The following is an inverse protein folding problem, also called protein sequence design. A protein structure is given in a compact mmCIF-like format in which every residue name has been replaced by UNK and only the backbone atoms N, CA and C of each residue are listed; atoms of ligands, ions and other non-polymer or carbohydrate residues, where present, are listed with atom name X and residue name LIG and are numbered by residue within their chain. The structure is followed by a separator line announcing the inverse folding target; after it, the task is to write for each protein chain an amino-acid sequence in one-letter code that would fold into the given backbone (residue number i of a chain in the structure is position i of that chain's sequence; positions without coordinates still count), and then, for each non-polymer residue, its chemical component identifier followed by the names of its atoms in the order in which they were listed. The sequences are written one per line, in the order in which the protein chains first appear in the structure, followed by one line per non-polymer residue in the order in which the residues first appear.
data_IF_344414304040
#
_entry.id   IF_344414304040
#
_cell.length_a   1.000
_cell.length_b   1.000
_cell.length_c   1.000
_cell.angle_alpha   90.00
_cell.angle_beta   90.00
_cell.angle_gamma   90.00
#
_symmetry.space_group_name_H-M   'P 1'
#
loop_
_entity.id
_entity.type
_entity.pdbx_description
1 polymer ?
#
# COMPACT_ATOMS: atom_id res chain seq x y z
N UNK A 1 8.75 0.20 -17.83
CA UNK A 1 10.03 1.06 -17.70
C UNK A 1 9.49 2.03 -16.52
N UNK A 2 8.95 2.54 -17.00
CA UNK A 2 8.37 3.80 -16.14
C UNK A 2 8.01 3.51 -14.99
N UNK A 3 7.01 2.69 -14.80
CA UNK A 3 6.54 2.19 -13.19
C UNK A 3 7.80 1.97 -12.43
N UNK A 4 8.98 1.13 -12.42
CA UNK A 4 9.92 0.85 -11.80
C UNK A 4 10.46 2.41 -11.28
N UNK A 5 10.81 2.98 -11.83
CA UNK A 5 11.33 4.37 -12.03
C UNK A 5 10.56 5.40 -10.78
N UNK A 6 9.53 5.37 -11.27
CA UNK A 6 9.08 5.76 -10.38
C UNK A 6 8.48 5.33 -8.79
N UNK A 7 8.74 3.84 -8.82
CA UNK A 7 8.67 3.33 -7.40
C UNK A 7 10.06 3.59 -6.92
N UNK A 8 11.25 3.94 -7.44
CA UNK A 8 12.31 3.87 -7.03
C UNK A 8 12.48 5.17 -6.65
N UNK A 9 11.79 6.05 -7.59
CA UNK A 9 11.45 7.85 -6.67
C UNK A 9 10.68 7.84 -5.80
N UNK A 10 9.85 7.16 -5.63
CA UNK A 10 8.96 7.22 -4.60
C UNK A 10 9.35 6.34 -3.01
N UNK A 11 10.28 5.75 -3.18
CA UNK A 11 11.53 4.94 -2.50
C UNK A 11 12.32 6.09 -1.86
N UNK A 12 13.40 6.86 -2.85
CA UNK A 12 14.17 7.62 -2.24
C UNK A 12 13.36 9.04 -1.93
N UNK A 13 12.27 9.55 -2.24
CA UNK A 13 11.65 10.90 -1.59
C UNK A 13 11.06 10.39 -0.30
N UNK A 14 10.43 9.14 0.19
CA UNK A 14 9.68 8.80 1.16
C UNK A 14 10.28 7.75 1.92
N UNK A 15 11.67 6.77 1.73
CA UNK A 15 12.04 5.53 2.37
C UNK A 15 12.42 6.30 3.67
N UNK A 16 12.50 6.96 4.00
CA UNK A 16 12.04 7.54 5.37
C UNK A 16 11.13 7.77 6.06
N UNK A 17 10.04 7.56 5.65
CA UNK A 17 8.85 7.64 6.49
C UNK A 17 8.24 6.11 7.26
N UNK A 18 8.61 4.83 6.28
CA UNK A 18 8.51 3.70 6.61
C UNK A 18 9.74 3.40 6.04
N UNK A 19 9.13 1.90 6.91
CA UNK A 19 9.64 0.34 6.43
C UNK A 19 9.28 -0.44 5.95
N UNK A 20 10.13 -0.19 4.75
CA UNK A 20 9.66 -1.23 3.96
C UNK A 20 9.88 -2.69 3.77
N UNK A 21 8.60 -3.82 3.69
CA UNK A 21 8.66 -5.05 3.98
C UNK A 21 8.30 -5.50 2.79
N UNK A 22 9.22 -5.96 1.77
CA UNK A 22 9.24 -6.52 0.10
C UNK A 22 7.99 -8.27 0.32
N UNK A 23 7.30 -8.26 0.05
CA UNK A 23 6.36 -9.47 -0.37
C UNK A 23 6.10 -9.67 -1.18
N UNK A 24 6.41 -10.53 -2.43
CA UNK A 24 5.80 -10.93 -3.59
C UNK A 24 6.35 -10.25 -5.00
N UNK A 25 7.42 -9.62 -4.74
CA UNK A 25 8.16 -9.63 -6.10
C UNK A 25 9.16 -10.10 -6.19
N UNK A 26 9.58 -11.60 -6.98
CA UNK A 26 10.73 -12.11 -7.32
C UNK A 26 10.71 -11.40 -8.87
N UNK A 27 12.42 -10.96 -9.52
CA UNK A 27 13.93 -11.23 -8.97
C UNK A 27 14.70 -10.49 -8.89
N UNK A 28 14.41 -9.11 -8.50
CA UNK A 28 15.63 -8.29 -8.16
C UNK A 28 14.47 -7.68 -7.11
N UNK A 29 15.73 -7.53 -5.75
CA UNK A 29 15.33 -6.54 -5.06
C UNK A 29 15.95 -7.19 -3.60
N UNK A 30 17.97 -6.87 -3.78
CA UNK A 30 18.59 -6.23 -2.84
C UNK A 30 18.01 -4.90 -3.11
N UNK A 31 17.02 -4.67 -2.97
CA UNK A 31 17.02 -2.81 -2.69
C UNK A 31 16.49 -2.45 -1.12
N UNK A 32 17.28 -1.92 -0.87
CA UNK A 32 17.93 -0.75 0.44
C UNK A 32 18.80 -1.67 1.44
N UNK A 33 19.88 -1.97 1.21
CA UNK A 33 20.77 -1.24 2.45
C UNK A 33 21.48 -0.13 2.12
N UNK A 34 20.40 1.19 2.71
CA UNK A 34 20.82 2.76 2.62
C UNK A 34 21.48 2.43 4.34
N UNK A 35 22.79 2.80 4.31
CA UNK A 35 23.43 3.10 5.03
C UNK A 35 23.85 4.36 6.13
N UNK A 36 22.22 4.84 5.95
CA UNK A 36 22.74 6.28 6.87
C UNK A 36 21.31 6.66 7.28
N UNK A 37 20.65 5.97 8.15
CA UNK A 37 19.40 5.78 8.72
C UNK A 37 19.04 5.00 9.85
N UNK A 38 20.10 4.93 10.53
CA UNK A 38 19.88 4.19 12.12
C UNK A 38 19.52 5.08 12.97
N UNK A 39 19.29 6.27 13.27
CA UNK A 39 18.61 6.90 14.28
C UNK A 39 17.34 6.93 14.07
N UNK A 40 17.10 7.55 12.58
CA UNK A 40 15.43 7.62 12.43
C UNK A 40 14.71 5.75 12.46
N UNK A 41 15.40 4.89 11.87
CA UNK A 41 14.73 4.01 11.56
C UNK A 41 15.02 3.23 13.35
N UNK A 42 15.55 3.39 14.32
CA UNK A 42 15.59 2.72 15.65
C UNK A 42 14.42 4.01 16.20
N UNK A 43 14.22 4.80 16.19
CA UNK A 43 13.29 5.56 16.90
C UNK A 43 11.52 5.04 16.01
N UNK A 44 11.69 4.84 14.79
CA UNK A 44 10.35 4.31 14.52
C UNK A 44 10.18 2.96 15.06
N UNK A 45 11.34 2.03 15.09
CA UNK A 45 11.16 0.75 15.67
C UNK A 45 10.85 0.84 16.88
N UNK A 46 11.35 1.94 17.93
CA UNK A 46 11.21 1.62 18.93
C UNK A 46 9.30 2.52 19.59
N UNK A 47 9.08 3.06 18.61
CA UNK A 47 7.90 3.32 18.56
C UNK A 47 6.74 2.78 18.13
N UNK A 48 6.99 2.14 16.97
CA UNK A 48 5.88 1.62 15.94
C UNK A 48 5.93 0.42 15.91
N UNK A 49 6.94 -0.54 16.25
CA UNK A 49 6.46 -2.13 16.19
C UNK A 49 6.29 -2.50 16.78
N UNK A 50 5.19 -2.78 17.16
CA UNK A 50 4.22 -4.31 17.68
C UNK A 50 2.94 -4.13 17.09
N UNK A 51 2.74 -5.09 15.51
CA UNK A 51 2.04 -6.05 15.46
C UNK A 51 1.24 -5.42 14.60
N UNK A 52 1.42 -4.11 13.52
CA UNK A 52 0.59 -3.28 13.36
C UNK A 52 1.44 -2.55 11.62
N UNK A 53 0.80 -2.54 10.92
CA UNK A 53 1.12 -2.28 9.30
C UNK A 53 -0.06 -1.04 8.54
N UNK A 54 0.98 -0.69 7.54
CA UNK A 54 0.09 0.05 6.43
C UNK A 54 0.63 -0.78 4.82
N UNK A 55 -0.45 -0.98 4.59
CA UNK A 55 0.28 -1.28 3.17
C UNK A 55 -0.01 -0.78 1.93
N UNK A 56 1.13 0.20 1.41
CA UNK A 56 1.00 0.98 0.32
C UNK A 56 1.00 0.03 -1.04
N UNK A 57 0.13 0.65 -1.67
CA UNK A 57 -0.29 0.03 -3.40
C UNK A 57 0.21 1.60 -4.17
N UNK A 58 1.12 1.13 -4.49
CA UNK A 58 1.11 2.06 -6.15
C UNK A 58 0.63 1.46 -7.18
N UNK A 59 0.02 2.16 -7.87
CA UNK A 59 -1.11 1.73 -8.97
C UNK A 59 -0.09 2.63 -9.79
N UNK A 60 0.26 1.50 -11.46
CA UNK A 60 0.79 2.17 -12.86
C UNK A 60 -0.21 1.54 -13.95
N UNK A 61 -0.21 1.22 -14.65
CA UNK A 61 -1.37 0.95 -15.83
C UNK A 61 -1.86 -0.41 -15.61
N UNK A 62 -0.68 -1.24 -15.74
CA UNK A 62 -1.20 -2.69 -15.36
C UNK A 62 -1.30 -3.41 -13.77
N UNK A 63 -1.00 -2.77 -12.96
CA UNK A 63 -1.14 -3.03 -11.66
C UNK A 63 -2.41 -3.79 -11.45
N UNK A 64 -3.44 -2.91 -11.38
CA UNK A 64 -5.09 -4.04 -11.37
C UNK A 64 -4.89 -4.89 -12.23
N UNK A 65 -4.22 -5.88 -13.21
CA UNK A 65 -4.77 -7.05 -13.63
C UNK A 65 -3.53 -8.28 -12.98
N UNK A 66 -2.74 -7.61 -11.98
CA UNK A 66 -1.93 -8.59 -11.36
C UNK A 66 -2.34 -9.22 -10.24
N UNK A 67 -2.10 -10.79 -10.30
CA UNK A 67 -2.42 -11.92 -9.07
C UNK A 67 -2.13 -11.40 -7.79
N UNK A 68 -0.58 -11.14 -7.87
CA UNK A 68 0.34 -11.00 -6.89
C UNK A 68 -0.41 -9.90 -6.29
N UNK A 69 -0.50 -8.76 -7.12
CA UNK A 69 -0.96 -7.52 -5.98
C UNK A 69 -2.52 -7.58 -5.36
N UNK A 70 -3.33 -8.80 -6.15
CA UNK A 70 -4.31 -9.16 -5.40
C UNK A 70 -4.45 -10.08 -4.18
N UNK A 71 -3.25 -11.01 -4.18
CA UNK A 71 -2.75 -11.81 -2.87
C UNK A 71 -2.41 -11.09 -1.84
N UNK A 72 -1.50 -10.11 -2.07
CA UNK A 72 -0.84 -9.29 -0.86
C UNK A 72 -2.03 -8.20 0.01
N UNK A 73 -2.98 -7.50 -1.23
CA UNK A 73 -4.29 -7.05 -0.75
C UNK A 73 -4.74 -8.19 0.29
N UNK A 74 -5.62 -9.13 0.14
CA UNK A 74 -5.96 -9.76 0.75
C UNK A 74 -5.61 -10.44 1.65
N UNK A 75 -3.98 -10.89 1.89
CA UNK A 75 -3.72 -10.93 2.99
C UNK A 75 -3.76 -9.39 4.08
N UNK A 76 -3.32 -8.36 3.42
CA UNK A 76 -3.07 -7.08 4.55
C UNK A 76 -4.50 -7.42 4.87
N UNK A 77 -5.59 -7.60 4.70
CA UNK A 77 -7.08 -7.18 5.05
C UNK A 77 -7.54 -8.23 5.82
N UNK A 78 -7.02 -9.32 5.98
CA UNK A 78 -7.16 -10.29 6.89
C UNK A 78 -7.02 -10.29 8.41
N UNK A 79 -7.33 -10.23 9.45
CA UNK A 79 -7.63 -10.27 10.58
C UNK A 79 -8.10 -11.26 11.14
N UNK A 80 -6.89 -12.53 12.00
CA UNK A 80 -7.13 -13.43 12.67
C UNK A 80 -6.10 -13.26 13.88
N UNK A 81 -5.93 -14.36 15.15
CA UNK A 81 -5.46 -14.26 15.65
C UNK A 81 -4.09 -14.14 15.84
N UNK A 82 -3.54 -14.38 15.16
CA UNK A 82 -2.03 -14.16 15.07
C UNK A 82 -1.60 -12.75 14.03
N UNK A 83 -2.24 -12.74 12.78
CA UNK A 83 -2.22 -11.18 12.11
C UNK A 83 -3.31 -10.45 12.08
N UNK A 84 -2.82 -9.62 12.93
CA UNK A 84 -3.65 -8.00 13.01
C UNK A 84 -3.68 -7.17 11.47
N UNK A 85 -5.15 -7.57 10.51
CA UNK A 85 -5.31 -5.96 9.99
C UNK A 85 -4.40 -4.92 9.59
N UNK A 86 -3.70 -5.13 8.22
CA UNK A 86 -2.97 -3.46 7.88
C UNK A 86 -4.36 -3.04 7.43
N UNK A 87 -4.09 -0.99 7.67
CA UNK A 87 -4.10 0.17 6.76
C UNK A 87 -4.03 0.05 5.65
N UNK A 88 -4.92 0.18 4.68
CA UNK A 88 -4.57 -0.02 3.24
C UNK A 88 -4.55 1.66 2.57
N UNK A 89 -3.25 1.82 2.10
CA UNK A 89 -3.21 3.33 1.72
C UNK A 89 -2.86 2.34 -0.52
N UNK A 90 -3.58 3.44 -1.08
CA UNK A 90 -3.29 3.38 -2.48
C UNK A 90 -3.71 4.75 -3.20
N UNK A 91 -1.98 4.98 -4.14
CA UNK A 91 -1.83 5.74 -4.83
C UNK A 91 -1.82 5.45 -6.33
N UNK A 92 -2.19 6.30 -7.31
CA UNK A 92 -2.00 6.19 -8.48
C UNK A 92 -0.14 6.93 -8.57
N UNK A 93 0.00 5.67 -9.17
CA UNK A 93 1.92 6.91 -10.14
C UNK A 93 1.49 8.14 -10.77
N UNK A 94 2.64 9.16 -10.27
CA UNK A 94 2.28 10.34 -11.40
C UNK A 94 2.25 9.70 -12.80
N UNK A 95 2.32 9.08 -13.56
CA UNK A 95 2.80 8.97 -14.86
C UNK A 95 0.93 8.43 -15.27
N UNK A 96 0.37 7.98 -14.62
CA UNK A 96 -1.07 7.87 -14.27
C UNK A 96 -2.08 8.94 -14.03
N UNK A 97 -1.80 10.13 -13.94
CA UNK A 97 -2.11 11.82 -13.96
C UNK A 97 -3.64 11.42 -13.15
N UNK A 98 -3.82 10.73 -11.98
CA UNK A 98 -4.81 10.14 -10.56
C UNK A 98 -5.59 9.58 -11.19
N UNK A 99 -5.69 8.93 -12.63
CA UNK A 99 -6.55 8.22 -13.12
C UNK A 99 -6.07 6.45 -13.39
N UNK A 100 -5.69 5.93 -12.29
CA UNK A 100 -5.03 4.53 -12.53
C UNK A 100 -6.22 3.76 -12.07
N UNK A 101 -6.43 2.55 -12.88
CA UNK A 101 -7.53 1.60 -12.99
C UNK A 101 -6.98 1.12 -11.47
N UNK A 102 -8.32 0.97 -10.41
CA UNK A 102 -8.28 0.11 -8.98
C UNK A 102 -8.65 -1.55 -9.52
N UNK A 103 -8.00 -2.44 -9.29
CA UNK A 103 -7.69 -3.98 -8.94
C UNK A 103 -9.77 -4.22 -8.44
N UNK A 104 -9.42 -5.11 -8.00
CA UNK A 104 -11.56 -5.68 -7.82
C UNK A 104 -11.35 -5.47 -6.41
N UNK A 105 -10.51 -5.94 -5.81
CA UNK A 105 -10.27 -6.12 -4.16
C UNK A 105 -10.30 -4.81 -3.64
N UNK A 106 -9.32 -4.06 -4.16
CA UNK A 106 -9.67 -2.35 -3.52
C UNK A 106 -10.74 -1.79 -3.71
N UNK A 107 -10.89 -2.21 -5.58
CA UNK A 107 -12.48 -1.40 -5.48
C UNK A 107 -13.66 -1.43 -4.46
N UNK A 108 -13.45 -2.84 -4.17
CA UNK A 108 -14.71 -3.79 -2.84
C UNK A 108 -14.40 -2.83 -1.40
N UNK A 109 -13.25 -1.91 -1.21
CA UNK A 109 -12.53 -1.42 0.41
C UNK A 109 -12.81 0.04 -0.40
N UNK A 110 -13.19 0.61 -1.39
CA UNK A 110 -13.23 2.02 -1.85
C UNK A 110 -14.47 2.56 -2.59
N UNK A 111 -15.14 3.74 -2.09
CA UNK A 111 -16.04 4.30 -2.64
C UNK A 111 -15.94 5.93 -2.76
N UNK A 112 -16.17 5.74 -4.22
CA UNK A 112 -15.58 6.96 -5.18
C UNK A 112 -16.59 8.41 -4.56
N UNK A 113 -15.34 9.47 -3.86
CA UNK A 113 -15.82 10.39 -3.50
C UNK A 113 -16.50 10.47 -1.66
N UNK A 114 -16.40 8.81 -1.35
CA UNK A 114 -17.08 8.40 0.20
C UNK A 114 -15.82 8.18 1.30
N UNK A 115 -14.70 9.18 1.50
CA UNK A 115 -13.44 8.37 2.07
C UNK A 115 -13.97 7.96 3.19
N UNK A 116 -15.20 8.66 3.95
CA UNK A 116 -16.08 7.78 5.22
C UNK A 116 -16.36 6.67 5.15
N UNK A 117 -16.83 6.20 3.84
CA UNK A 117 -17.58 5.11 3.57
C UNK A 117 -16.59 3.51 3.10
N UNK A 118 -15.27 4.12 3.14
CA UNK A 118 -14.10 3.86 2.00
C UNK A 118 -13.05 2.86 3.26
N UNK A 119 -12.77 1.80 3.18
CA UNK A 119 -11.28 1.19 3.89
C UNK A 119 -10.22 1.17 3.52
N UNK A 120 -10.28 1.47 1.98
CA UNK A 120 -8.39 1.80 1.43
C UNK A 120 -8.97 3.46 1.36
N UNK A 121 -8.22 3.49 1.47
CA UNK A 121 -7.74 5.02 1.20
C UNK A 121 -6.97 5.30 -0.40
N UNK A 122 -7.52 5.37 -1.33
CA UNK A 122 -7.30 6.18 -2.57
C UNK A 122 -7.15 7.72 -2.63
N UNK A 123 -5.71 7.99 -2.79
CA UNK A 123 -5.34 8.99 -2.61
C UNK A 123 -4.83 9.91 -3.91
N UNK A 124 -4.41 10.88 -4.12
CA UNK A 124 -3.01 11.56 -4.93
C UNK A 124 -2.08 10.71 -4.37
N UNK A 125 -1.10 11.04 -5.44
CA UNK A 125 0.19 10.95 -4.85
C UNK A 125 0.77 11.96 -4.02
N UNK A 126 1.54 11.92 -2.94
CA UNK A 126 2.35 12.74 -1.68
C UNK A 126 2.96 13.44 -2.99
N UNK A 127 2.86 14.64 -2.06
CA UNK A 127 3.77 15.75 -2.50
C UNK A 127 4.72 16.49 -1.75
N UNK A 128 4.88 15.73 -0.39
CA UNK A 128 6.07 15.59 0.56
C UNK A 128 5.81 14.55 1.58
N UNK A 129 6.95 14.65 2.29
CA UNK A 129 7.33 13.18 3.41
C UNK A 129 5.79 13.55 4.33
N UNK A 130 6.00 14.74 4.85
CA UNK A 130 5.01 15.23 5.76
C UNK A 130 2.93 14.76 5.56
N UNK A 131 3.07 14.97 4.05
CA UNK A 131 1.59 14.70 3.71
C UNK A 131 1.71 13.03 3.22
N UNK A 132 2.59 12.28 3.04
CA UNK A 132 2.90 11.17 3.68
C UNK A 132 2.39 10.13 4.44
N UNK A 133 2.93 11.05 5.92
CA UNK A 133 3.13 10.63 6.87
C UNK A 133 1.61 10.46 7.86
N UNK A 134 1.39 11.89 7.43
CA UNK A 134 -0.21 11.63 7.59
C UNK A 134 -1.13 10.78 7.39
N UNK A 135 -0.84 10.67 5.91
CA UNK A 135 -2.25 9.38 5.40
C UNK A 135 -1.27 8.13 5.91
N UNK A 136 -0.18 8.10 6.25
CA UNK A 136 0.01 6.70 6.86
C UNK A 136 -0.71 6.13 7.82
N UNK A 137 -0.84 7.72 9.30
CA UNK A 137 -0.89 7.51 10.36
C UNK A 137 -2.54 7.48 10.14
N UNK A 138 -3.40 8.06 9.37
CA UNK A 138 -4.76 8.13 9.07
C UNK A 138 -5.05 6.30 8.58
N UNK A 139 -4.07 6.23 7.79
CA UNK A 139 -4.75 4.51 7.14
C UNK A 139 -4.40 3.63 8.25
N UNK A 140 -3.65 3.51 9.49
CA UNK A 140 -3.17 2.57 10.46
C UNK A 140 -4.30 3.31 11.33
N UNK A 141 -5.27 4.31 11.41
CA UNK A 141 -6.24 4.33 12.58
C UNK A 141 -7.35 3.65 12.23
N UNK A 142 -7.65 3.55 10.65
CA UNK A 142 -9.12 3.06 10.03
C UNK A 142 -8.58 1.48 9.95
N UNK A 143 -7.44 1.00 10.68
CA UNK A 143 -7.82 -0.46 10.39
C UNK A 143 -8.43 -1.08 11.31
N UNK A 144 -8.85 -0.41 12.11
CA UNK A 144 -9.45 -0.91 13.24
C UNK A 144 -10.91 0.20 13.33
N UNK A 145 -10.45 1.51 13.06
CA UNK A 145 -11.63 1.76 12.97
C UNK A 145 -12.97 1.68 12.11
N UNK A 146 -12.78 1.66 11.46
CA UNK A 146 -13.38 1.09 9.59
C UNK A 146 -13.29 -0.64 9.69
N UNK A 147 -13.38 -1.65 10.85
CA UNK A 147 -12.66 -2.82 10.49
C UNK A 147 -14.24 -3.68 9.77
N UNK A 148 -15.45 -2.84 10.30
CA UNK A 148 -16.60 -3.04 9.48
C UNK A 148 -16.84 -2.89 8.45
N UNK A 149 -16.20 -2.03 7.51
CA UNK A 149 -15.99 -1.82 5.79
C UNK A 149 -15.26 -2.76 5.26
N UNK A 150 -14.81 -3.40 5.84
CA UNK A 150 -13.68 -4.32 4.83
C UNK A 150 -14.31 -5.18 4.38
N UNK A 151 -14.04 -5.03 2.61
CA UNK A 151 -14.36 -6.64 2.25
C UNK A 151 -13.36 -7.42 1.72
N UNK A 152 -12.87 -8.94 2.29
CA UNK A 152 -12.23 -9.39 1.28
C UNK A 152 -12.83 -11.05 1.14
N UNK A 153 -14.20 -11.02 0.86
CA UNK A 153 -14.95 -11.95 0.10
C UNK A 153 -14.22 -12.25 -0.99
N UNK A 154 -13.38 -11.64 -2.17
CA UNK A 154 -13.32 -12.13 -3.27
C UNK A 154 -12.25 -13.65 -3.04
N UNK A 155 -12.66 -14.29 -4.08
CA UNK A 155 -11.40 -15.65 -4.25
C UNK A 155 -10.54 -14.87 -4.81
N UNK A 156 -9.30 -15.66 -4.44
CA UNK A 156 -7.92 -15.36 -5.10
C UNK A 156 -7.59 -15.15 -6.38
N UNK A 157 -7.83 -14.21 -6.90
CA UNK A 157 -7.01 -14.38 -8.49
C UNK A 157 -6.61 -15.52 -8.63
N UNK A 158 -6.75 -16.35 -9.64
CA UNK A 158 -5.64 -17.31 -10.32
C UNK A 158 -4.62 -17.11 -11.25
N UNK A 159 -5.68 -15.96 -12.05
CA UNK A 159 -4.34 -15.52 -13.03
C UNK A 159 -4.09 -14.48 -13.44
N UNK A 160 -3.19 -13.65 -13.95
CA UNK A 160 -2.90 -12.51 -14.59
C UNK A 160 -4.27 -11.66 -15.54
N UNK A 161 -4.74 -10.62 -15.48
CA UNK A 161 -5.62 -9.86 -16.52
C UNK A 161 -4.58 -9.39 -17.72
N UNK A 162 -5.22 -9.63 -18.72
CA UNK A 162 -4.25 -9.18 -20.01
C UNK A 162 -4.55 -7.58 -19.63
N UNK A 163 -3.30 -7.40 -19.77
CA UNK A 163 -3.16 -5.60 -19.96
C UNK A 163 -3.21 -4.83 -21.40
N UNK A 164 -4.26 -4.03 -21.24
CA UNK A 164 -3.99 -3.83 -23.15
C UNK A 164 -2.98 -2.47 -22.98
#
# INVERSE_FOLDING_TARGET
MADLTEVETFLNDFGSEFIPRSVGVTEADDFIDSTDSDYIKRKIRELYLSDSTVTIVLLGSCTWGRKFVDWEVSSSLRNDSVNKRSGLLVYPLPSMNNSAKLSDRIRDNHVEGELAKSYARYMSYPTSAAVLRSQIESAFGDRDAKASLVDNSRALRKNNASCP
#
